data_IF_951373109216
#
_entry.id   IF_951373109216
#
_cell.length_a   1.000
_cell.length_b   1.000
_cell.length_c   1.000
_cell.angle_alpha   90.00
_cell.angle_beta   90.00
_cell.angle_gamma   90.00
#
_symmetry.space_group_name_H-M   'P 1'
#
loop_
_entity.id
_entity.type
_entity.pdbx_description
1 polymer ?
#
# COMPACT_ATOMS: atom_id res chain seq x y z
N UNK A 1 -7.17 14.35 12.88
CA UNK A 1 -6.33 13.88 11.86
C UNK A 1 -7.24 13.36 10.48
N UNK A 2 -7.09 14.18 9.38
CA UNK A 2 -7.68 13.26 8.05
C UNK A 2 -7.27 11.99 8.01
N UNK A 3 -8.06 10.99 8.39
CA UNK A 3 -7.52 9.58 7.82
C UNK A 3 -7.86 9.79 6.08
N UNK A 4 -6.41 9.90 5.57
CA UNK A 4 -6.08 9.61 4.55
C UNK A 4 -6.71 8.51 3.37
N UNK A 5 -7.33 8.55 3.10
CA UNK A 5 -8.81 7.49 2.44
C UNK A 5 -7.86 6.54 1.41
N UNK A 6 -6.58 6.48 1.36
CA UNK A 6 -5.57 5.65 0.43
C UNK A 6 -5.62 4.53 1.26
N UNK A 7 -5.49 3.26 0.30
CA UNK A 7 -5.38 2.09 1.00
C UNK A 7 -4.07 1.35 -0.07
N UNK A 8 -3.19 0.78 0.38
CA UNK A 8 -1.71 0.31 -0.15
C UNK A 8 -2.17 -1.74 -0.56
N UNK A 9 -2.74 -1.91 -1.64
CA UNK A 9 -2.26 -3.32 -1.90
C UNK A 9 -0.96 -4.01 -1.99
N UNK A 10 -0.90 -4.98 -1.06
CA UNK A 10 0.08 -5.48 -1.00
C UNK A 10 -0.12 -6.95 -1.73
N UNK A 11 0.34 -7.32 -3.00
CA UNK A 11 0.87 -8.58 -2.83
C UNK A 11 2.00 -9.37 -2.87
N UNK A 12 2.47 -10.17 -1.64
CA UNK A 12 3.44 -11.07 -1.87
C UNK A 12 3.83 -12.61 -1.32
N UNK A 13 3.96 -13.53 -2.38
CA UNK A 13 3.55 -14.90 -2.13
C UNK A 13 2.54 -15.79 -2.38
N UNK A 14 1.64 -14.85 -3.17
CA UNK A 14 0.41 -15.36 -3.60
C UNK A 14 -0.57 -14.95 -2.46
N UNK A 15 0.09 -14.00 -1.68
CA UNK A 15 -0.68 -13.91 -0.35
C UNK A 15 -1.21 -12.13 -0.54
N UNK A 16 -2.68 -11.82 -0.70
CA UNK A 16 -3.09 -10.37 -0.52
C UNK A 16 -3.23 -9.68 1.10
N UNK A 17 -2.42 -8.31 0.97
CA UNK A 17 -2.46 -7.46 1.54
C UNK A 17 -2.97 -5.89 1.74
N UNK A 18 -3.79 -5.72 3.06
CA UNK A 18 -3.79 -4.42 2.70
C UNK A 18 -3.42 -3.07 3.22
N UNK A 19 -2.87 -2.35 3.71
CA UNK A 19 -2.52 -1.59 4.28
C UNK A 19 -2.93 0.10 4.37
N UNK A 20 -3.37 0.92 5.51
CA UNK A 20 -3.46 2.01 5.12
C UNK A 20 -2.67 3.07 5.04
N UNK A 21 -1.28 3.18 4.83
CA UNK A 21 -0.08 3.46 5.04
C UNK A 21 1.25 2.31 4.43
N UNK A 22 2.22 3.05 3.73
CA UNK A 22 3.45 2.38 2.93
C UNK A 22 3.87 1.87 4.54
N UNK A 23 4.54 2.92 5.51
CA UNK A 23 5.01 2.68 6.90
C UNK A 23 4.37 1.65 7.53
N UNK A 24 2.97 1.05 7.43
CA UNK A 24 2.37 0.29 8.22
C UNK A 24 2.82 -1.21 7.04
N UNK A 25 3.47 -1.41 6.12
CA UNK A 25 4.06 -2.57 5.18
C UNK A 25 5.18 -2.46 6.38
N UNK A 26 6.06 -1.67 6.83
CA UNK A 26 7.62 -2.12 6.98
C UNK A 26 7.08 -2.56 8.60
N UNK A 27 6.27 -2.61 9.11
CA UNK A 27 6.13 -3.15 10.50
C UNK A 27 5.83 -4.31 10.49
N UNK A 28 5.66 -5.18 9.22
CA UNK A 28 5.13 -5.94 9.55
C UNK A 28 6.12 -7.29 8.26
N UNK A 29 6.49 -6.53 7.65
CA UNK A 29 8.11 -6.71 6.35
C UNK A 29 8.94 -6.33 6.38
N UNK A 30 10.47 -7.10 6.71
CA UNK A 30 11.37 -6.19 6.35
C UNK A 30 11.80 -5.28 5.07
N UNK A 31 13.37 -4.82 4.99
CA UNK A 31 13.57 -4.69 3.38
C UNK A 31 13.74 -5.98 2.98
N UNK A 32 14.73 -6.75 3.61
CA UNK A 32 15.02 -7.92 3.12
C UNK A 32 14.37 -8.77 2.35
N UNK A 33 13.20 -8.98 2.95
CA UNK A 33 11.50 -9.46 2.46
C UNK A 33 11.25 -8.84 1.26
N UNK A 34 11.23 -7.97 1.33
CA UNK A 34 10.27 -6.74 0.65
C UNK A 34 11.19 -6.85 -0.80
N UNK A 35 12.35 -6.58 -0.77
CA UNK A 35 13.40 -6.00 -1.56
C UNK A 35 13.52 -4.72 -1.75
N UNK A 36 12.89 -4.03 -1.24
CA UNK A 36 12.93 -2.55 -1.38
C UNK A 36 12.53 -1.83 -0.13
N UNK A 37 13.17 -0.28 -0.28
CA UNK A 37 13.13 0.26 1.07
C UNK A 37 11.71 0.91 1.30
N UNK A 38 11.44 1.20 2.26
CA UNK A 38 10.52 2.57 2.42
C UNK A 38 10.50 4.02 1.58
N UNK A 39 11.96 4.24 1.70
CA UNK A 39 11.86 5.70 0.93
C UNK A 39 11.81 5.37 -0.91
N UNK A 40 12.39 4.41 -1.40
CA UNK A 40 12.23 4.10 -2.67
C UNK A 40 10.51 4.27 -2.98
N UNK A 41 9.99 3.10 -2.30
CA UNK A 41 8.31 3.09 -2.43
C UNK A 41 7.59 4.89 -2.03
N UNK A 42 7.89 5.69 -1.42
CA UNK A 42 7.94 7.13 -1.02
C UNK A 42 8.15 7.79 -2.22
N UNK A 43 9.41 7.68 -3.29
CA UNK A 43 10.19 8.45 -4.01
C UNK A 43 9.39 7.63 -5.32
N UNK A 44 8.96 6.69 -5.38
CA UNK A 44 8.19 6.34 -6.52
C UNK A 44 6.65 6.84 -6.42
N UNK A 45 6.02 6.96 -5.31
CA UNK A 45 4.47 7.55 -5.68
C UNK A 45 3.64 6.29 -6.67
N UNK A 46 3.25 5.87 -5.55
CA UNK A 46 3.05 4.67 -6.27
C UNK A 46 1.06 4.48 -5.97
N UNK A 47 0.47 4.81 -7.40
CA UNK A 47 -0.68 4.62 -7.38
C UNK A 47 -1.40 3.73 -8.36
N UNK A 48 -3.13 3.61 -8.57
CA UNK A 48 -3.51 2.74 -9.05
C UNK A 48 -3.23 2.39 -10.25
N UNK A 49 -2.89 3.89 -11.02
CA UNK A 49 -2.26 3.30 -12.89
C UNK A 49 -1.03 3.17 -12.61
N UNK A 50 -0.12 3.53 -12.01
CA UNK A 50 1.38 3.31 -11.53
C UNK A 50 1.83 2.78 -10.54
N UNK A 51 1.54 1.51 -10.22
CA UNK A 51 2.37 0.14 -9.54
C UNK A 51 3.38 -0.05 -9.13
N UNK A 52 3.96 -0.06 -7.66
CA UNK A 52 5.10 -0.25 -7.76
C UNK A 52 5.11 -2.25 -8.39
N UNK A 53 5.94 -2.95 -9.19
CA UNK A 53 6.27 -4.00 -9.51
C UNK A 53 7.64 -4.39 -9.37
N UNK A 54 7.93 -5.23 -7.86
CA UNK A 54 8.84 -5.37 -7.73
C UNK A 54 9.70 -7.23 -8.31
N UNK A 55 10.50 -7.50 -7.54
CA UNK A 55 11.27 -9.03 -8.16
C UNK A 55 10.42 -9.65 -7.25
N UNK A 56 9.90 -9.74 -5.96
CA UNK A 56 9.45 -10.31 -5.22
C UNK A 56 7.78 -9.94 -4.51
N UNK A 57 7.87 -8.48 -4.62
CA UNK A 57 6.36 -7.91 -4.00
C UNK A 57 6.15 -7.01 -5.43
N UNK A 58 4.59 -6.89 -5.32
CA UNK A 58 3.67 -5.88 -5.90
C UNK A 58 2.80 -4.93 -4.90
N UNK A 59 3.29 -3.69 -5.32
CA UNK A 59 2.20 -2.52 -4.33
C UNK A 59 1.54 -2.36 -5.45
N UNK A 60 -0.17 -2.17 -4.69
CA UNK A 60 -0.92 -0.80 -5.46
C UNK A 60 -1.42 0.03 -4.61
N UNK A 61 -1.68 1.19 -5.14
CA UNK A 61 -2.27 2.37 -4.44
C UNK A 61 -3.60 2.10 -4.84
N UNK A 62 -4.81 2.22 -3.89
CA UNK A 62 -5.56 2.28 -3.91
C UNK A 62 -6.78 3.96 -3.16
N UNK A 63 -8.30 3.77 -3.57
CA UNK A 63 -8.76 4.38 -2.69
C UNK A 63 -9.94 3.74 -1.94
N UNK A 64 -10.12 3.94 -0.82
CA UNK A 64 -11.28 2.73 0.33
C UNK A 64 -12.47 3.73 -0.05
N UNK A 65 -13.59 2.89 -0.80
CA UNK A 65 -14.59 3.52 -0.93
C UNK A 65 -15.91 3.04 0.06
N UNK A 66 -15.93 4.20 0.74
CA UNK A 66 -16.57 4.06 2.08
C UNK A 66 -18.23 4.38 1.91
N UNK A 67 -19.00 3.52 2.72
CA UNK A 67 -20.39 4.05 2.32
C UNK A 67 -20.54 5.11 3.29
N UNK A 68 -20.75 6.57 2.03
CA UNK A 68 -21.18 7.64 2.85
C UNK A 68 -22.40 7.43 4.13
N UNK A 69 -22.21 8.00 5.37
CA UNK A 69 -23.41 7.90 6.31
C UNK A 69 -24.01 8.58 5.93
N UNK A 70 -24.93 8.51 4.79
CA UNK A 70 -26.23 9.64 4.91
C UNK A 70 -26.72 9.86 6.09
N UNK A 71 -26.62 10.98 6.74
CA UNK A 71 -26.86 10.93 8.37
C UNK A 71 -28.11 11.39 7.90
N UNK A 72 -28.98 10.39 8.81
CA UNK A 72 -30.81 10.48 8.37
C UNK A 72 -31.49 11.77 9.14
#
# INVERSE_FOLDING_TARGET
MAHSNTIYHLMYGGRHYYFGSIASIYEIFTRDEFGVSIHTLWAYKIIEEHPYIGKKSEVRGGEIKRKTNKAR
#
